data_IF_702945776775
#
_entry.id   IF_702945776775
#
_cell.length_a   1.000
_cell.length_b   1.000
_cell.length_c   1.000
_cell.angle_alpha   90.00
_cell.angle_beta   90.00
_cell.angle_gamma   90.00
#
_symmetry.space_group_name_H-M   'P 1'
#
loop_
_entity.id
_entity.type
_entity.pdbx_description
1 polymer ?
#
# COMPACT_ATOMS: atom_id res chain seq x y z
N UNK A 1 11.42 -4.48 7.65
CA UNK A 1 12.54 -3.38 7.81
C UNK A 1 12.95 -3.35 6.07
N UNK A 2 12.54 -2.54 5.34
CA UNK A 2 13.17 -2.27 4.08
C UNK A 2 14.69 -1.80 3.54
N UNK A 3 15.21 -1.14 5.01
CA UNK A 3 16.30 -0.10 4.66
C UNK A 3 17.82 -1.04 4.00
N UNK A 4 17.79 -2.10 3.91
CA UNK A 4 18.87 -3.06 3.22
C UNK A 4 18.24 -4.04 2.23
N UNK A 5 16.96 -3.94 1.54
CA UNK A 5 16.14 -5.09 1.05
C UNK A 5 15.70 -4.29 -0.30
N UNK A 6 15.62 -4.72 -1.65
CA UNK A 6 15.12 -4.56 -2.63
C UNK A 6 13.70 -5.24 -2.69
N UNK A 7 12.74 -4.14 -2.96
CA UNK A 7 11.03 -4.43 -3.10
C UNK A 7 10.75 -5.65 -4.01
N UNK A 8 11.93 -6.21 -4.91
CA UNK A 8 12.09 -7.53 -5.56
C UNK A 8 11.95 -8.62 -4.45
N UNK A 9 12.97 -8.29 -3.52
CA UNK A 9 13.52 -9.36 -2.69
C UNK A 9 12.56 -9.47 -1.54
N UNK A 10 11.63 -8.35 -0.89
CA UNK A 10 10.66 -8.19 -0.34
C UNK A 10 9.78 -8.68 -0.72
N UNK A 11 9.22 -8.98 -2.17
CA UNK A 11 7.86 -9.66 -3.01
C UNK A 11 8.38 -11.07 -2.83
N UNK A 12 9.21 -11.37 -3.13
CA UNK A 12 9.79 -12.99 -2.87
C UNK A 12 10.58 -13.77 -1.61
N UNK A 13 9.60 -13.04 -0.74
CA UNK A 13 10.38 -12.95 0.73
C UNK A 13 10.14 -14.29 1.26
N UNK A 14 10.50 -15.17 2.24
CA UNK A 14 9.79 -16.30 2.78
C UNK A 14 8.43 -15.94 3.56
N UNK A 15 8.19 -14.88 4.16
CA UNK A 15 7.10 -14.65 4.32
C UNK A 15 5.95 -14.31 3.16
N UNK A 16 6.20 -14.12 2.31
CA UNK A 16 5.11 -13.70 0.98
C UNK A 16 5.30 -14.87 0.48
N UNK A 17 6.20 -15.51 0.20
CA UNK A 17 6.40 -17.06 -0.61
C UNK A 17 5.60 -18.03 0.01
N UNK A 18 5.22 -18.22 1.49
CA UNK A 18 4.60 -18.54 2.38
C UNK A 18 3.28 -18.55 2.46
N UNK A 19 3.09 -17.07 2.78
CA UNK A 19 1.82 -16.74 2.75
C UNK A 19 0.73 -16.91 1.07
N UNK A 20 1.42 -16.87 -0.09
CA UNK A 20 0.81 -17.33 -1.63
C UNK A 20 0.31 -18.33 -1.04
N UNK A 21 1.51 -19.44 -0.93
CA UNK A 21 1.10 -21.11 -0.80
C UNK A 21 -0.07 -21.06 0.20
N UNK A 22 -0.30 -20.66 1.13
CA UNK A 22 -1.26 -20.55 2.48
C UNK A 22 -2.36 -20.59 1.22
N UNK A 23 -2.78 -19.56 1.20
CA UNK A 23 -4.20 -19.35 0.52
C UNK A 23 -4.15 -19.36 -1.12
N UNK A 24 -3.07 -20.06 -2.06
CA UNK A 24 -3.26 -21.05 -2.81
C UNK A 24 -4.01 -22.29 -2.90
N UNK A 25 -3.20 -22.90 -0.99
CA UNK A 25 -3.90 -23.97 -0.60
C UNK A 25 -5.07 -24.19 -0.20
N UNK A 26 -5.98 -22.82 -0.06
CA UNK A 26 -7.43 -22.21 0.52
C UNK A 26 -7.13 -22.46 2.48
N UNK A 27 -6.07 -22.45 2.56
CA UNK A 27 -5.35 -22.20 4.11
C UNK A 27 -5.96 -20.77 4.60
N UNK A 28 -6.25 -20.85 5.55
CA UNK A 28 -6.56 -19.47 6.20
C UNK A 28 -5.45 -18.76 7.28
N UNK A 29 -4.45 -18.38 6.19
CA UNK A 29 -2.96 -17.44 7.54
C UNK A 29 -3.59 -16.70 8.00
N UNK A 30 -2.86 -16.53 9.63
CA UNK A 30 -3.04 -16.12 11.11
C UNK A 30 -2.93 -14.77 10.78
N UNK A 31 -2.32 -13.85 9.73
CA UNK A 31 -1.86 -12.59 9.39
C UNK A 31 -3.32 -11.79 8.68
N UNK A 32 -4.47 -12.95 8.35
CA UNK A 32 -5.50 -12.15 7.21
C UNK A 32 -6.76 -12.75 8.33
N UNK A 33 -6.51 -12.69 9.98
CA UNK A 33 -7.35 -12.60 10.60
C UNK A 33 -8.58 -11.73 11.22
N UNK A 34 -8.41 -10.70 10.74
CA UNK A 34 -8.84 -9.67 10.40
C UNK A 34 -10.19 -10.29 9.76
N UNK A 35 -9.84 -10.62 8.50
CA UNK A 35 -10.77 -10.64 7.03
C UNK A 35 -11.42 -12.04 7.57
N UNK A 36 -11.11 -13.10 7.95
CA UNK A 36 -11.55 -14.15 8.30
C UNK A 36 -12.64 -14.04 9.46
N UNK A 37 -12.55 -13.18 10.54
CA UNK A 37 -13.22 -13.20 11.62
C UNK A 37 -14.75 -12.06 10.98
N UNK A 38 -14.53 -10.82 9.88
CA UNK A 38 -15.83 -10.42 8.76
C UNK A 38 -16.18 -11.12 8.44
N UNK A 39 -15.63 -12.43 7.69
CA UNK A 39 -16.60 -13.86 6.97
C UNK A 39 -17.03 -14.34 7.51
N UNK A 40 -16.34 -14.85 8.74
CA UNK A 40 -17.03 -16.01 9.53
C UNK A 40 -18.74 -15.03 10.38
N UNK A 41 -18.54 -13.79 10.69
CA UNK A 41 -19.87 -12.80 11.12
C UNK A 41 -20.75 -12.74 10.14
N UNK A 42 -20.47 -13.39 8.86
CA UNK A 42 -21.37 -12.90 6.82
C UNK A 42 -21.12 -11.48 6.79
N UNK A 43 -20.13 -11.19 7.21
CA UNK A 43 -19.85 -9.34 6.82
C UNK A 43 -18.62 -9.72 5.33
N UNK A 44 -19.10 -8.55 4.81
CA UNK A 44 -17.85 -8.59 3.26
C UNK A 44 -16.18 -8.14 4.14
N UNK A 45 -15.82 -8.82 3.66
CA UNK A 45 -14.21 -8.30 3.90
C UNK A 45 -13.63 -7.76 3.04
N UNK A 46 -12.49 -7.13 3.37
CA UNK A 46 -11.42 -6.01 1.98
C UNK A 46 -11.11 -7.16 1.44
N UNK A 47 -10.89 -8.95 1.64
CA UNK A 47 -10.41 -10.33 0.81
C UNK A 47 -11.05 -10.20 -0.36
N UNK A 48 -12.70 -10.06 0.13
CA UNK A 48 -13.36 -10.78 -0.86
C UNK A 48 -14.12 -9.69 -2.18
N UNK A 49 -13.86 -8.22 -1.11
CA UNK A 49 -14.29 -7.05 -2.06
C UNK A 49 -13.29 -6.93 -3.47
N UNK A 50 -11.56 -7.08 -2.82
CA UNK A 50 -10.78 -7.11 -3.89
C UNK A 50 -10.82 -8.37 -4.74
N UNK A 51 -10.80 -9.34 -4.07
CA UNK A 51 -11.12 -10.55 -5.08
C UNK A 51 -12.06 -10.41 -5.92
N UNK A 52 -13.40 -9.95 -5.43
CA UNK A 52 -14.21 -9.76 -6.79
C UNK A 52 -14.17 -8.39 -7.46
N UNK A 53 -12.84 -7.30 -6.95
CA UNK A 53 -12.45 -6.39 -7.91
C UNK A 53 -11.83 -6.63 -9.03
N UNK A 54 -11.02 -7.58 -8.36
CA UNK A 54 -9.92 -8.15 -9.76
C UNK A 54 -9.83 -9.55 -10.08
N UNK A 55 -10.99 -9.85 -10.20
CA UNK A 55 -11.53 -11.01 -10.74
C UNK A 55 -11.13 -11.73 -12.12
N UNK A 56 -10.79 -10.32 -13.04
CA UNK A 56 -10.30 -10.44 -13.90
C UNK A 56 -8.79 -11.06 -14.30
N UNK A 57 -7.94 -10.30 -13.27
CA UNK A 57 -6.57 -10.74 -13.25
C UNK A 57 -6.11 -12.42 -12.04
N UNK A 58 -6.98 -13.15 -11.88
CA UNK A 58 -6.71 -14.39 -11.46
C UNK A 58 -5.42 -14.89 -11.66
N UNK A 59 -5.70 -15.01 -13.12
CA UNK A 59 -4.80 -15.49 -13.95
C UNK A 59 -3.54 -15.41 -13.81
N UNK A 60 -2.71 -14.17 -13.19
CA UNK A 60 -2.13 -14.06 -12.50
C UNK A 60 -1.41 -14.89 -11.51
N UNK A 61 -2.61 -15.54 -10.53
CA UNK A 61 -2.44 -16.59 -9.50
C UNK A 61 -1.79 -17.96 -10.31
N UNK A 62 -2.41 -18.10 -11.69
CA UNK A 62 -1.55 -19.38 -12.09
C UNK A 62 0.07 -19.13 -12.40
N UNK A 63 0.85 -18.13 -12.38
CA UNK A 63 2.30 -17.60 -12.67
C UNK A 63 2.54 -17.76 -11.16
N UNK A 64 2.50 -18.46 -9.89
CA UNK A 64 2.91 -18.69 -9.21
C UNK A 64 3.93 -20.00 -8.74
N UNK A 65 5.20 -19.84 -9.17
CA UNK A 65 6.07 -20.81 -8.77
C UNK A 65 5.40 -22.09 -7.68
N UNK A 66 5.62 -23.45 -7.56
CA UNK A 66 5.55 -24.59 -6.98
C UNK A 66 6.03 -23.67 -5.25
N UNK A 67 7.53 -22.91 -5.45
CA UNK A 67 7.58 -22.51 -3.74
C UNK A 67 6.96 -20.76 -3.30
N UNK A 68 6.19 -21.02 -4.27
CA UNK A 68 4.82 -19.50 -3.99
C UNK A 68 5.80 -18.01 -4.15
N UNK A 69 7.46 -18.59 -5.43
CA UNK A 69 7.58 -17.29 -5.48
C UNK A 69 7.18 -16.28 -7.51
N UNK A 70 7.24 -15.32 -7.62
CA UNK A 70 6.80 -14.84 -8.73
C UNK A 70 8.13 -14.24 -9.12
N UNK A 71 8.06 -14.68 -10.81
CA UNK A 71 9.37 -13.96 -11.46
C UNK A 71 9.32 -12.41 -11.86
N UNK A 72 7.44 -11.88 -11.91
CA UNK A 72 7.40 -10.83 -12.05
C UNK A 72 6.81 -9.85 -10.91
N UNK A 73 6.95 -8.43 -10.44
CA UNK A 73 6.08 -7.88 -9.55
C UNK A 73 5.18 -7.35 -10.39
N UNK A 74 4.00 -7.78 -10.37
CA UNK A 74 2.80 -7.10 -11.62
C UNK A 74 1.84 -6.72 -10.34
N UNK A 75 1.67 -5.67 -10.05
CA UNK A 75 1.23 -4.55 -9.43
C UNK A 75 -0.25 -4.28 -9.81
N UNK A 76 -1.85 -4.30 -9.00
CA UNK A 76 -3.05 -3.79 -9.98
C UNK A 76 -3.48 -2.77 -9.18
N UNK A 77 -2.70 -3.09 -7.34
CA UNK A 77 -3.13 -2.03 -6.53
C UNK A 77 -2.34 -1.47 -5.54
N UNK A 78 -2.18 -0.16 -5.41
CA UNK A 78 -1.19 0.45 -4.80
C UNK A 78 -1.56 1.46 -3.61
N UNK A 79 -1.41 1.28 -2.22
CA UNK A 79 -1.73 2.34 -1.45
C UNK A 79 -0.31 2.88 -0.92
N UNK A 80 -0.64 4.11 -0.97
CA UNK A 80 0.36 4.49 -1.39
C UNK A 80 0.48 5.94 0.10
N UNK A 81 1.53 6.19 0.82
CA UNK A 81 1.87 7.28 2.51
C UNK A 81 3.07 7.78 2.11
N UNK A 82 3.30 8.49 1.44
CA UNK A 82 4.78 9.30 1.39
C UNK A 82 5.11 10.41 2.51
N UNK A 83 4.00 11.21 3.18
CA UNK A 83 4.09 11.72 3.88
C UNK A 83 2.86 11.71 5.13
N UNK A 84 3.08 12.29 6.08
CA UNK A 84 2.45 12.56 6.80
C UNK A 84 1.98 14.11 7.41
N UNK A 85 2.27 15.19 6.72
CA UNK A 85 2.37 16.18 6.07
C UNK A 85 0.98 16.42 5.87
N UNK A 86 0.03 17.37 6.91
CA UNK A 86 -1.49 17.75 6.38
C UNK A 86 -1.66 18.86 7.00
N UNK A 87 -2.80 19.81 6.14
CA UNK A 87 -3.15 21.15 6.96
C UNK A 87 -4.93 20.43 7.82
N UNK A 88 -4.85 19.44 7.53
CA UNK A 88 -6.07 19.54 8.69
C UNK A 88 -5.87 18.95 10.02
N UNK A 89 -6.89 18.77 10.98
CA UNK A 89 -6.75 17.99 12.15
C UNK A 89 -8.36 17.60 12.16
N UNK A 90 -8.48 16.49 11.19
CA UNK A 90 -9.43 15.84 11.12
C UNK A 90 -9.78 14.83 12.68
N UNK A 91 -10.92 14.45 12.94
CA UNK A 91 -11.39 14.30 14.48
C UNK A 91 -11.32 12.98 14.49
N UNK A 92 -11.58 12.04 13.21
CA UNK A 92 -11.11 10.64 12.86
C UNK A 92 -10.13 10.16 12.23
N UNK A 93 -8.75 11.13 12.78
CA UNK A 93 -7.74 11.09 12.22
C UNK A 93 -6.72 11.23 13.67
N UNK A 94 -5.42 10.56 13.50
CA UNK A 94 -4.04 10.58 14.75
C UNK A 94 -2.66 11.23 14.38
N UNK A 95 -1.98 11.39 15.56
CA UNK A 95 -0.37 11.82 14.92
C UNK A 95 0.06 10.81 14.09
N UNK A 96 -0.48 9.91 14.08
CA UNK A 96 0.25 9.30 12.97
C UNK A 96 0.23 9.61 11.50
N UNK A 97 -0.67 10.15 11.70
CA UNK A 97 -0.92 10.44 9.85
C UNK A 97 -1.32 12.09 9.80
N UNK A 98 -1.16 12.77 10.64
CA UNK A 98 -1.40 14.53 10.44
C UNK A 98 -0.52 14.50 11.52
N UNK A 99 0.49 15.80 10.48
CA UNK A 99 1.80 16.85 11.84
C UNK A 99 0.81 17.74 12.56
N UNK A 100 0.05 18.01 11.53
CA UNK A 100 -0.95 18.94 12.90
C UNK A 100 -1.25 18.09 14.40
N UNK A 101 -2.24 17.63 14.14
CA UNK A 101 -2.08 15.96 15.27
C UNK A 101 -0.66 16.05 16.11
N UNK A 102 0.10 15.56 15.24
CA UNK A 102 1.96 14.94 15.65
C UNK A 102 2.06 16.48 16.63
N UNK A 103 2.35 17.32 16.09
CA UNK A 103 2.65 18.27 17.12
C UNK A 103 2.07 18.47 18.34
N UNK A 104 0.71 18.24 18.21
CA UNK A 104 -0.57 18.57 19.52
C UNK A 104 -0.21 17.63 20.43
N UNK A 105 0.14 15.94 19.77
CA UNK A 105 0.58 15.01 20.75
C UNK A 105 1.50 14.91 21.25
N UNK A 106 2.30 15.71 20.63
CA UNK A 106 4.05 15.82 20.90
C UNK A 106 4.62 16.82 22.40
N UNK A 107 3.39 17.99 22.32
CA UNK A 107 3.56 19.13 23.09
C UNK A 107 2.51 18.76 24.39
N UNK A 108 1.39 17.45 24.81
CA UNK A 108 0.46 17.41 25.42
C UNK A 108 0.27 16.22 25.64
N UNK A 109 0.51 15.49 24.82
CA UNK A 109 0.14 13.90 25.20
C UNK A 109 1.14 13.02 25.85
N UNK A 110 1.37 12.02 26.66
CA UNK A 110 1.86 10.97 27.33
C UNK A 110 1.98 10.24 26.52
N UNK A 111 2.13 9.90 25.36
CA UNK A 111 2.80 8.95 24.00
C UNK A 111 4.29 9.33 23.76
N UNK A 112 4.93 8.21 23.37
CA UNK A 112 6.07 8.47 22.39
C UNK A 112 5.91 9.44 21.15
N UNK A 113 6.89 10.59 21.00
CA UNK A 113 6.89 11.61 20.15
C UNK A 113 6.60 10.76 18.60
N UNK A 114 5.44 11.45 17.96
CA UNK A 114 5.54 10.92 16.60
C UNK A 114 6.19 11.87 15.43
N UNK A 115 7.07 11.21 14.79
CA UNK A 115 7.80 11.67 13.96
C UNK A 115 6.87 12.22 12.75
N UNK A 116 7.21 13.33 12.35
CA UNK A 116 6.57 14.62 10.94
C UNK A 116 8.09 14.05 9.62
N UNK A 117 6.91 12.98 9.04
CA UNK A 117 8.15 12.82 7.92
C UNK A 117 7.38 13.71 6.15
N UNK A 118 8.30 14.37 5.70
CA UNK A 118 7.88 14.67 4.09
C UNK A 118 8.51 13.52 3.41
N UNK A 119 7.87 12.71 2.31
CA UNK A 119 8.81 12.25 1.55
C UNK A 119 10.32 12.71 0.70
N UNK A 120 10.98 12.63 1.85
CA UNK A 120 12.46 12.92 1.31
C UNK A 120 13.58 11.90 0.67
N UNK A 121 14.76 12.17 0.51
CA UNK A 121 15.74 11.57 0.25
C UNK A 121 15.53 9.82 0.29
N UNK A 122 15.22 9.31 1.30
CA UNK A 122 14.74 7.96 1.57
C UNK A 122 13.86 7.27 0.83
N UNK A 123 12.96 8.21 0.22
CA UNK A 123 11.60 7.91 -0.28
C UNK A 123 11.66 8.05 -2.30
N UNK A 124 12.58 8.74 -2.18
CA UNK A 124 13.36 8.51 -4.11
C UNK A 124 13.46 6.84 -4.21
N UNK A 125 14.34 6.46 -3.40
CA UNK A 125 15.20 5.97 -3.54
C UNK A 125 13.76 4.23 -3.63
N UNK A 126 12.74 4.72 -2.31
CA UNK A 126 11.67 3.32 -2.75
C UNK A 126 10.90 4.07 -4.20
N UNK A 127 10.54 5.05 -4.04
CA UNK A 127 9.88 5.62 -5.67
C UNK A 127 10.29 4.75 -6.43
N UNK A 128 11.47 5.11 -6.75
CA UNK A 128 12.17 4.78 -8.07
C UNK A 128 12.52 3.09 -8.15
N UNK A 129 12.08 2.64 -6.90
CA UNK A 129 11.93 0.77 -6.83
C UNK A 129 10.58 0.55 -7.65
N UNK A 130 9.49 1.45 -7.23
CA UNK A 130 8.24 0.53 -7.53
C UNK A 130 7.90 1.45 -8.71
N UNK A 131 8.55 2.59 -9.43
CA UNK A 131 8.09 3.48 -10.39
C UNK A 131 7.94 2.42 -11.71
N UNK A 132 8.98 1.43 -12.01
CA UNK A 132 8.60 0.26 -13.20
C UNK A 132 7.90 -0.27 -13.36
N UNK A 133 7.42 -0.29 -11.99
CA UNK A 133 5.70 -1.62 -11.53
C UNK A 133 4.76 -0.90 -12.18
N UNK A 134 4.84 0.61 -12.39
CA UNK A 134 3.30 1.14 -12.47
C UNK A 134 2.51 1.61 -13.76
N UNK A 135 3.44 0.52 -14.36
CA UNK A 135 2.60 0.46 -15.93
C UNK A 135 1.52 -0.47 -16.12
N UNK A 136 1.24 -1.34 -14.83
CA UNK A 136 0.16 -2.27 -15.02
C UNK A 136 -0.82 -2.14 -14.08
N UNK A 137 -0.88 -1.09 -13.04
CA UNK A 137 -1.19 -0.75 -11.97
C UNK A 137 -2.73 -0.58 -12.43
N UNK A 138 -4.03 -0.90 -12.11
CA UNK A 138 -4.95 -0.59 -12.07
C UNK A 138 -6.26 0.81 -11.24
N UNK A 139 -5.48 0.72 -9.86
CA UNK A 139 -5.66 1.51 -8.93
C UNK A 139 -4.47 1.96 -7.92
N UNK A 140 -4.78 3.13 -7.92
CA UNK A 140 -3.81 3.90 -7.10
C UNK A 140 -4.56 4.61 -5.98
N UNK A 141 -4.32 3.97 -4.52
CA UNK A 141 -4.96 4.73 -3.45
C UNK A 141 -3.89 5.63 -2.48
N UNK A 142 -4.02 6.99 -2.38
CA UNK A 142 -3.71 8.09 -1.86
C UNK A 142 -3.83 8.91 -0.55
N UNK A 143 -3.59 7.77 0.32
CA UNK A 143 -3.45 8.41 1.77
C UNK A 143 -2.33 8.72 2.56
N UNK A 144 -2.32 9.08 4.22
CA UNK A 144 -1.35 10.02 4.67
C UNK A 144 -1.73 11.04 5.70
N UNK A 145 -1.20 12.11 5.13
CA UNK A 145 -1.30 13.18 5.88
C UNK A 145 -2.39 13.70 4.77
N UNK A 146 -2.04 14.88 3.89
CA UNK A 146 -2.80 15.10 2.75
C UNK A 146 -2.06 14.89 1.67
N UNK A 147 -3.07 14.09 0.86
CA UNK A 147 -2.13 13.47 -0.10
C UNK A 147 -1.59 14.92 -1.31
N UNK A 148 -2.36 15.56 -1.58
CA UNK A 148 -2.44 16.85 -2.44
C UNK A 148 -1.16 18.15 -2.16
N UNK A 149 -0.26 17.45 -0.88
CA UNK A 149 0.66 18.11 -0.55
C UNK A 149 1.76 17.88 -0.93
N UNK A 150 2.10 16.75 -1.67
CA UNK A 150 3.19 15.98 -1.77
C UNK A 150 3.64 15.92 -3.21
N UNK A 151 4.88 16.63 -3.34
CA UNK A 151 5.15 16.23 -4.37
C UNK A 151 5.20 14.89 -5.44
N UNK A 152 5.10 14.55 -4.59
CA UNK A 152 5.12 12.39 -4.74
C UNK A 152 3.68 12.12 -5.66
N UNK A 153 2.74 13.05 -5.03
CA UNK A 153 1.53 12.95 -6.12
C UNK A 153 1.76 13.28 -7.52
N UNK A 154 2.01 14.36 -7.73
CA UNK A 154 2.04 14.66 -9.13
C UNK A 154 3.35 14.00 -10.26
N UNK A 155 4.56 14.10 -9.59
CA UNK A 155 5.26 13.11 -9.82
C UNK A 155 4.73 11.61 -10.61
N UNK A 156 3.82 10.87 -9.88
CA UNK A 156 3.35 9.60 -10.30
C UNK A 156 2.18 9.80 -11.27
N UNK A 157 1.49 10.86 -11.03
CA UNK A 157 0.67 10.96 -12.16
C UNK A 157 0.86 11.65 -13.51
N UNK A 158 1.97 12.33 -13.51
CA UNK A 158 2.55 12.73 -14.68
C UNK A 158 3.73 11.39 -15.34
N UNK A 159 4.41 10.44 -14.40
CA UNK A 159 4.51 9.62 -14.84
C UNK A 159 3.51 8.12 -15.57
N UNK A 160 2.49 8.56 -15.20
CA UNK A 160 1.23 7.79 -15.22
C UNK A 160 0.74 8.27 -16.93
N UNK A 161 0.53 9.11 -17.16
CA UNK A 161 0.53 9.56 -18.16
C UNK A 161 1.59 9.42 -19.43
N UNK A 162 2.54 9.74 -18.55
CA UNK A 162 4.07 9.33 -19.81
C UNK A 162 3.92 7.67 -20.47
N UNK A 163 3.60 7.34 -19.50
CA UNK A 163 3.82 5.63 -20.09
C UNK A 163 2.53 5.32 -20.45
N UNK A 164 1.04 6.39 -20.51
CA UNK A 164 -0.27 5.93 -21.61
C UNK A 164 -0.78 5.23 -20.62
N UNK A 165 -0.50 5.12 -18.77
CA UNK A 165 -1.72 4.43 -18.31
C UNK A 165 -2.70 5.21 -17.76
N UNK A 166 -3.45 5.72 -18.22
CA UNK A 166 -4.57 6.72 -18.11
C UNK A 166 -5.69 6.38 -17.78
N UNK A 167 -5.99 4.76 -17.74
CA UNK A 167 -7.38 4.06 -17.43
C UNK A 167 -6.97 3.53 -15.91
N UNK A 168 -5.98 4.24 -15.04
CA UNK A 168 -5.91 4.22 -14.05
C UNK A 168 -6.88 4.60 -12.47
N UNK A 169 -8.09 3.94 -11.98
CA UNK A 169 -8.61 4.59 -10.69
C UNK A 169 -7.87 5.45 -9.89
N UNK A 170 -8.04 6.49 -9.46
CA UNK A 170 -7.37 7.41 -8.62
C UNK A 170 -8.13 7.22 -7.31
N UNK A 171 -7.98 6.88 -6.01
CA UNK A 171 -8.16 6.73 -4.88
C UNK A 171 -8.16 7.86 -3.87
N UNK A 172 -8.99 8.38 -3.13
CA UNK A 172 -8.17 9.53 -2.41
C UNK A 172 -8.94 9.07 -0.72
N UNK A 173 -7.76 9.39 -0.07
CA UNK A 173 -8.32 9.55 1.59
C UNK A 173 -8.01 11.06 1.92
N UNK A 174 -8.53 12.27 2.06
CA UNK A 174 -8.24 13.31 2.11
C UNK A 174 -9.21 14.17 2.76
#
# INVERSE_FOLDING_TARGET
NTHNRSIEDIWNSHEYKTLRKQLMNGEKPSVCHQCWKHEEAGNNSSRISNNKRFKEDFHIVEKTNTDGSLDTMDLRYFDVRWSNICNFKCRTCSATYSSNWAVEDNQHGDNKPVYIFAGGDSNDSLYNQFKPHFKNIKVFYFAGGEPLMTDKHYEILEHLIETGNTKVTLEYNS
#
